data_IF_819228589508
#
_entry.id   IF_819228589508
#
_cell.length_a   1.000
_cell.length_b   1.000
_cell.length_c   1.000
_cell.angle_alpha   90.00
_cell.angle_beta   90.00
_cell.angle_gamma   90.00
#
_symmetry.space_group_name_H-M   'P 1'
#
loop_
_entity.id
_entity.type
_entity.pdbx_description
1 polymer ?
#
# COMPACT_ATOMS: atom_id res chain seq x y z
N UNK A 1 20.40 -40.48 41.31
CA UNK A 1 21.08 -41.11 40.07
C UNK A 1 21.18 -40.09 38.61
N UNK A 2 22.77 -39.50 38.69
CA UNK A 2 22.81 -38.82 37.85
C UNK A 2 22.83 -38.90 35.79
N UNK A 3 21.85 -38.35 35.63
CA UNK A 3 22.18 -38.85 34.26
C UNK A 3 22.91 -38.09 33.39
N UNK A 4 23.96 -38.75 33.02
CA UNK A 4 24.95 -38.49 32.00
C UNK A 4 24.52 -37.90 31.10
N UNK A 5 24.54 -36.75 30.54
CA UNK A 5 24.25 -35.80 29.65
C UNK A 5 25.02 -36.51 28.53
N UNK A 6 24.38 -36.95 27.47
CA UNK A 6 24.95 -37.89 26.46
C UNK A 6 25.49 -37.07 25.44
N UNK A 7 26.36 -36.33 25.60
CA UNK A 7 27.05 -35.08 24.58
C UNK A 7 27.05 -35.66 23.30
N UNK A 8 27.14 -36.92 23.04
CA UNK A 8 26.76 -37.02 21.46
C UNK A 8 25.70 -36.47 21.05
N UNK A 9 24.35 -37.28 21.15
CA UNK A 9 23.22 -36.74 20.91
C UNK A 9 22.84 -34.96 21.19
N UNK A 10 23.25 -34.44 22.43
CA UNK A 10 23.28 -32.83 21.92
C UNK A 10 24.61 -31.99 20.80
N UNK A 11 25.38 -32.63 20.48
CA UNK A 11 26.13 -32.13 19.08
C UNK A 11 25.14 -32.38 18.25
N UNK A 12 24.93 -33.48 18.07
CA UNK A 12 24.36 -34.07 16.80
C UNK A 12 23.29 -33.07 16.68
N UNK A 13 22.08 -32.91 17.45
CA UNK A 13 20.84 -32.16 17.70
C UNK A 13 21.20 -30.61 17.28
N UNK A 14 22.58 -29.89 17.65
CA UNK A 14 23.09 -28.66 17.25
C UNK A 14 23.75 -28.65 15.65
N UNK A 15 24.20 -29.97 15.75
CA UNK A 15 24.71 -29.73 13.86
C UNK A 15 23.29 -29.84 13.41
N UNK A 16 22.75 -30.77 13.61
CA UNK A 16 21.16 -30.44 12.72
C UNK A 16 20.37 -29.50 12.85
N UNK A 17 20.66 -28.62 13.77
CA UNK A 17 19.77 -27.35 14.11
C UNK A 17 20.26 -26.31 13.03
N UNK A 18 21.78 -26.10 13.04
CA UNK A 18 22.83 -25.63 12.32
C UNK A 18 22.75 -25.45 11.13
N UNK A 19 22.60 -26.95 10.28
CA UNK A 19 22.43 -27.14 9.10
C UNK A 19 20.76 -26.76 8.32
N UNK A 20 19.98 -26.50 9.14
CA UNK A 20 18.67 -26.02 9.39
C UNK A 20 18.50 -24.92 8.95
N UNK A 21 19.57 -23.91 10.35
CA UNK A 21 19.27 -22.77 10.00
C UNK A 21 19.99 -21.86 8.70
N UNK A 22 21.09 -22.88 8.58
CA UNK A 22 21.99 -22.71 7.40
C UNK A 22 21.35 -22.75 6.10
N UNK A 23 20.45 -24.01 5.76
CA UNK A 23 19.30 -24.22 4.63
C UNK A 23 18.43 -22.96 4.62
N UNK A 24 17.56 -22.27 5.72
CA UNK A 24 16.55 -21.50 6.19
C UNK A 24 17.30 -20.03 5.43
N UNK A 25 18.24 -19.72 5.87
CA UNK A 25 19.25 -18.55 5.33
C UNK A 25 20.00 -18.53 3.99
N UNK A 26 19.96 -19.80 3.15
CA UNK A 26 19.90 -19.50 1.75
C UNK A 26 18.76 -20.03 1.13
N UNK A 27 17.22 -20.14 1.50
CA UNK A 27 16.35 -19.89 0.56
C UNK A 27 15.50 -18.93 1.28
N UNK A 28 15.91 -18.83 2.15
CA UNK A 28 15.22 -17.36 2.67
C UNK A 28 14.81 -15.88 1.64
N UNK A 29 16.22 -15.95 0.92
CA UNK A 29 16.10 -14.37 -0.27
C UNK A 29 14.92 -15.19 -1.34
N UNK A 30 14.51 -16.29 -1.47
CA UNK A 30 13.94 -16.67 -2.76
C UNK A 30 12.70 -16.82 -1.98
N UNK A 31 11.94 -17.62 -0.90
CA UNK A 31 11.02 -17.15 -0.16
C UNK A 31 9.92 -16.46 -0.07
N UNK A 32 11.43 -15.52 0.69
CA UNK A 32 10.98 -13.75 1.48
C UNK A 32 9.35 -12.98 0.94
N UNK A 33 10.16 -13.20 -0.90
CA UNK A 33 8.72 -12.24 -1.08
C UNK A 33 6.98 -13.21 -1.57
N UNK A 34 7.37 -14.57 -1.29
CA UNK A 34 5.99 -15.06 -1.97
C UNK A 34 5.50 -15.25 -0.16
N UNK A 35 6.11 -15.34 0.74
CA UNK A 35 5.95 -14.94 2.50
C UNK A 35 4.96 -13.89 2.42
N UNK A 36 5.82 -12.94 1.67
CA UNK A 36 5.16 -11.70 2.16
C UNK A 36 4.11 -11.13 1.42
N UNK A 37 3.93 -11.63 -0.05
CA UNK A 37 2.81 -12.13 -0.93
C UNK A 37 1.49 -13.01 -0.29
N UNK A 38 1.42 -14.01 0.72
CA UNK A 38 0.94 -14.65 0.99
C UNK A 38 0.59 -14.07 2.69
N UNK A 39 0.97 -13.14 3.46
CA UNK A 39 0.65 -12.39 4.34
C UNK A 39 -0.05 -11.33 4.08
N UNK A 40 0.23 -10.74 3.26
CA UNK A 40 -0.96 -9.86 2.12
C UNK A 40 -2.13 -10.66 1.87
N UNK A 41 -1.97 -11.64 1.12
CA UNK A 41 -3.55 -12.18 0.90
C UNK A 41 -4.08 -12.87 2.36
N UNK A 42 -3.93 -13.25 2.84
CA UNK A 42 -4.77 -13.23 4.23
C UNK A 42 -5.06 -12.46 4.99
N UNK A 43 -4.43 -11.24 5.00
CA UNK A 43 -5.12 -9.72 5.37
C UNK A 43 -6.47 -9.02 4.33
N UNK A 44 -6.32 -9.15 3.02
CA UNK A 44 -7.14 -9.51 2.23
C UNK A 44 -8.00 -10.50 2.18
N UNK A 45 -8.04 -11.62 2.68
CA UNK A 45 -8.93 -12.22 2.89
C UNK A 45 -10.06 -12.12 3.96
N UNK A 46 -9.26 -11.69 5.06
CA UNK A 46 -9.99 -11.34 6.36
C UNK A 46 -10.47 -10.11 6.22
N UNK A 47 -10.34 -9.12 5.44
CA UNK A 47 -10.91 -8.01 4.61
C UNK A 47 -12.30 -8.11 4.07
N UNK A 48 -11.98 -9.14 3.26
CA UNK A 48 -13.02 -9.55 2.29
C UNK A 48 -14.26 -10.86 2.44
N UNK A 49 -13.54 -11.08 3.36
CA UNK A 49 -14.66 -12.30 4.15
C UNK A 49 -16.11 -12.19 4.15
N UNK A 50 -16.07 -11.05 4.95
CA UNK A 50 -17.47 -10.68 5.32
C UNK A 50 -18.35 -10.67 3.95
N UNK A 51 -17.81 -10.10 2.86
CA UNK A 51 -18.28 -9.12 2.10
C UNK A 51 -18.77 -10.62 0.97
N UNK A 52 -17.67 -12.14 1.00
CA UNK A 52 -17.89 -13.17 0.29
C UNK A 52 -19.26 -13.80 1.17
N UNK A 53 -19.30 -14.04 2.60
CA UNK A 53 -19.90 -14.47 2.74
C UNK A 53 -21.38 -14.33 2.75
N UNK A 54 -21.66 -13.00 2.98
CA UNK A 54 -22.95 -11.78 2.50
C UNK A 54 -23.42 -12.14 1.40
N UNK A 55 -22.76 -12.55 0.27
CA UNK A 55 -22.97 -12.63 -1.19
C UNK A 55 -23.30 -13.99 -1.58
N UNK A 56 -22.41 -14.86 -0.36
CA UNK A 56 -22.85 -16.34 -0.40
C UNK A 56 -24.20 -17.24 0.38
N UNK A 57 -24.33 -16.11 1.26
CA UNK A 57 -25.54 -16.52 1.60
C UNK A 57 -27.08 -15.79 0.31
N UNK A 58 -26.86 -15.03 -0.50
CA UNK A 58 -27.56 -15.18 -1.60
C UNK A 58 -27.67 -15.42 -2.55
N UNK A 59 -26.25 -15.79 -3.05
CA UNK A 59 -25.84 -16.75 -4.29
C UNK A 59 -26.26 -18.49 -4.09
N UNK A 60 -25.74 -18.73 -2.66
CA UNK A 60 -25.38 -20.25 -2.30
C UNK A 60 -24.41 -20.89 -2.84
N UNK A 61 -23.73 -19.99 -3.67
CA UNK A 61 -22.36 -21.09 -4.37
C UNK A 61 -21.07 -19.93 -4.16
N UNK A 62 -20.35 -20.54 -3.03
CA UNK A 62 -19.20 -19.81 -3.01
C UNK A 62 -17.89 -19.45 -3.70
N UNK A 63 -18.09 -20.31 -4.74
CA UNK A 63 -16.94 -19.95 -5.69
C UNK A 63 -17.21 -18.70 -6.78
N UNK A 64 -19.13 -18.85 -7.29
CA UNK A 64 -19.37 -17.47 -7.71
C UNK A 64 -19.64 -16.16 -6.78
N UNK A 65 -19.51 -16.46 -5.38
CA UNK A 65 -19.68 -15.31 -4.66
C UNK A 65 -18.15 -14.72 -4.79
N UNK A 66 -17.16 -15.73 -4.54
CA UNK A 66 -15.27 -15.10 -4.44
C UNK A 66 -15.67 -14.24 -5.72
N UNK A 67 -15.80 -15.14 -6.84
CA UNK A 67 -15.67 -14.37 -8.32
C UNK A 67 -16.38 -12.78 -8.15
N UNK A 68 -17.29 -12.94 -7.91
CA UNK A 68 -17.98 -11.25 -7.49
C UNK A 68 -17.43 -10.73 -6.63
N UNK A 69 -17.15 -10.55 -5.68
CA UNK A 69 -16.89 -9.81 -4.78
C UNK A 69 -14.99 -9.46 -4.97
N UNK A 70 -14.64 -10.57 -5.65
CA UNK A 70 -12.70 -9.94 -6.55
C UNK A 70 -13.44 -9.06 -7.82
N UNK A 71 -13.83 -9.51 -8.50
CA UNK A 71 -13.83 -8.55 -9.59
C UNK A 71 -14.38 -7.48 -9.23
N UNK A 72 -15.71 -7.42 -8.05
CA UNK A 72 -16.15 -6.35 -8.31
C UNK A 72 -15.19 -5.30 -7.51
N UNK A 73 -14.14 -5.70 -6.64
CA UNK A 73 -12.53 -5.13 -6.23
C UNK A 73 -11.63 -4.85 -7.01
N UNK A 74 -11.50 -5.35 -7.95
CA UNK A 74 -10.51 -5.15 -9.11
C UNK A 74 -10.96 -4.19 -9.76
N UNK A 75 -12.11 -4.44 -10.43
CA UNK A 75 -13.12 -3.36 -11.17
C UNK A 75 -12.87 -1.97 -10.43
N UNK A 76 -13.20 -1.99 -9.10
CA UNK A 76 -13.33 -0.71 -8.54
C UNK A 76 -11.39 0.12 -8.06
N UNK A 77 -10.55 -0.79 -8.21
CA UNK A 77 -9.61 -0.27 -7.78
C UNK A 77 -9.06 0.50 -10.03
N UNK A 78 -9.03 -0.30 -10.34
CA UNK A 78 -8.91 -0.09 -11.99
C UNK A 78 -9.58 1.02 -12.31
N UNK A 79 -11.19 1.34 -12.11
CA UNK A 79 -11.32 2.62 -11.91
C UNK A 79 -11.01 3.43 -11.27
N UNK A 80 -10.68 3.62 -10.01
CA UNK A 80 -9.72 4.56 -9.40
C UNK A 80 -8.49 4.98 -9.76
N UNK A 81 -7.76 4.26 -10.29
CA UNK A 81 -6.55 4.60 -10.45
C UNK A 81 -6.19 4.85 -11.88
N UNK A 82 -7.50 4.50 -12.83
CA UNK A 82 -7.37 4.86 -13.93
C UNK A 82 -7.96 6.76 -13.83
N UNK A 83 -8.67 6.89 -13.31
CA UNK A 83 -9.23 8.01 -13.09
C UNK A 83 -8.14 9.18 -12.38
N UNK A 84 -7.78 8.74 -11.29
CA UNK A 84 -6.38 9.77 -10.69
C UNK A 84 -5.40 9.72 -11.65
N UNK A 85 -5.00 8.70 -12.39
CA UNK A 85 -3.78 8.79 -13.41
C UNK A 85 -4.03 9.80 -14.30
N UNK A 86 -5.57 9.40 -15.09
CA UNK A 86 -5.63 10.46 -15.91
C UNK A 86 -5.75 12.33 -15.74
N UNK A 87 -6.80 12.12 -14.19
CA UNK A 87 -6.68 13.51 -13.91
C UNK A 87 -5.50 14.14 -13.24
N UNK A 88 -4.71 13.85 -12.87
CA UNK A 88 -3.15 13.91 -12.30
C UNK A 88 -2.78 14.25 -13.65
N UNK A 89 -2.33 13.27 -15.00
CA UNK A 89 -1.32 13.77 -16.03
C UNK A 89 -1.86 14.94 -16.90
N UNK A 90 -3.58 15.08 -16.64
CA UNK A 90 -4.22 16.59 -17.15
C UNK A 90 -3.65 17.69 -16.29
N UNK A 91 -3.79 17.00 -15.15
CA UNK A 91 -3.64 18.63 -14.05
C UNK A 91 -1.66 19.15 -14.32
N UNK A 92 -1.12 17.77 -14.51
CA UNK A 92 0.33 18.27 -14.60
C UNK A 92 0.23 18.81 -15.98
N UNK A 93 -0.34 18.58 -16.93
CA UNK A 93 0.36 18.86 -18.48
C UNK A 93 -0.39 20.29 -18.72
N UNK A 94 -1.22 20.45 -17.46
CA UNK A 94 -1.87 22.03 -17.94
C UNK A 94 -0.90 22.67 -16.99
N UNK A 95 -0.08 22.53 -16.15
CA UNK A 95 0.43 23.40 -15.55
C UNK A 95 2.05 23.03 -15.99
N UNK A 96 2.13 22.33 -16.80
CA UNK A 96 3.26 22.19 -17.66
C UNK A 96 3.24 23.43 -18.48
N UNK A 97 2.23 23.60 -19.14
CA UNK A 97 2.12 24.48 -20.27
C UNK A 97 1.87 26.11 -19.70
N UNK A 98 1.48 26.30 -18.46
CA UNK A 98 1.67 27.89 -17.96
C UNK A 98 2.82 27.95 -17.51
N UNK A 99 3.45 27.06 -17.11
CA UNK A 99 4.60 27.17 -16.90
C UNK A 99 6.08 27.80 -18.26
N UNK A 100 5.85 26.86 -19.12
CA UNK A 100 6.01 27.54 -20.31
C UNK A 100 5.70 28.79 -21.02
N UNK A 101 4.60 29.41 -20.01
CA UNK A 101 4.15 30.87 -21.00
C UNK A 101 5.09 31.77 -19.88
N UNK A 102 5.65 32.88 -21.00
CA UNK A 102 6.43 34.12 -20.70
C UNK A 102 5.96 34.44 -19.10
N UNK A 103 4.14 35.07 -19.28
CA UNK A 103 3.78 35.76 -17.88
C UNK A 103 4.30 34.87 -16.48
N UNK A 104 4.34 33.77 -16.68
CA UNK A 104 4.12 32.67 -15.27
C UNK A 104 5.82 32.84 -15.04
N UNK A 105 6.74 33.01 -15.31
CA UNK A 105 8.12 33.11 -15.40
C UNK A 105 8.59 34.27 -15.34
N UNK A 106 7.84 35.57 -15.43
CA UNK A 106 7.72 37.00 -15.22
C UNK A 106 7.27 37.33 -13.59
N UNK A 107 6.20 36.89 -13.38
CA UNK A 107 5.35 36.99 -12.23
C UNK A 107 6.25 35.92 -11.20
N UNK A 108 6.90 35.07 -11.45
CA UNK A 108 7.69 34.35 -10.34
C UNK A 108 8.88 34.82 -9.74
N UNK A 109 9.66 35.42 -11.25
CA UNK A 109 10.53 36.00 -10.90
C UNK A 109 10.50 37.54 -10.71
N UNK A 110 9.49 38.09 -10.28
CA UNK A 110 8.74 39.27 -9.69
C UNK A 110 8.42 39.19 -8.23
N UNK A 111 7.45 37.93 -8.26
CA UNK A 111 7.71 37.06 -6.86
C UNK A 111 8.89 37.06 -5.80
N UNK A 112 9.81 36.43 -6.49
CA UNK A 112 11.27 36.00 -5.66
C UNK A 112 11.89 37.34 -5.70
N UNK A 113 11.65 38.82 -6.48
CA UNK A 113 11.90 39.71 -6.43
C UNK A 113 11.61 40.79 -5.38
N UNK A 114 10.75 40.29 -5.24
CA UNK A 114 9.58 41.19 -4.29
C UNK A 114 10.22 40.05 -2.56
N UNK A 115 10.12 39.38 -2.76
CA UNK A 115 10.14 38.13 -1.82
C UNK A 115 12.07 38.33 -0.83
N UNK A 116 12.85 38.84 -1.68
CA UNK A 116 13.85 38.94 -1.73
C UNK A 116 14.44 40.65 -1.16
N UNK A 117 13.30 41.36 -1.51
CA UNK A 117 13.13 42.51 -1.04
C UNK A 117 12.54 42.91 0.37
N UNK A 118 12.03 42.11 1.02
CA UNK A 118 11.86 41.61 2.32
C UNK A 118 12.65 41.00 3.08
N UNK A 119 13.47 40.21 2.61
CA UNK A 119 14.25 39.35 3.67
C UNK A 119 16.07 40.32 3.99
N UNK A 120 16.14 39.93 4.61
CA UNK A 120 17.19 40.62 5.71
C UNK A 120 18.24 39.85 5.08
N UNK A 121 19.53 41.30 4.98
CA UNK A 121 20.80 40.74 4.32
C UNK A 121 21.63 39.58 4.76
N UNK A 122 21.20 39.46 5.78
CA UNK A 122 21.68 38.10 6.39
C UNK A 122 20.97 36.64 6.37
N UNK A 123 20.07 36.84 5.43
CA UNK A 123 19.47 35.42 4.93
C UNK A 123 19.74 35.12 3.48
N UNK A 124 20.11 36.48 3.03
CA UNK A 124 20.38 36.12 1.23
C UNK A 124 22.05 35.92 1.22
N UNK A 125 22.60 35.66 2.22
CA UNK A 125 24.21 35.23 2.01
C UNK A 125 24.79 34.63 0.73
N UNK A 126 25.54 34.86 0.19
CA UNK A 126 26.30 34.45 -1.05
C UNK A 126 25.10 33.46 -1.67
N UNK A 127 24.34 34.45 -2.42
CA UNK A 127 23.10 33.09 -3.33
C UNK A 127 23.78 33.33 -4.86
N UNK A 128 24.53 31.64 -4.92
CA UNK A 128 24.24 31.20 -6.20
C UNK A 128 24.11 31.63 -7.38
N UNK A 129 24.45 32.15 -8.59
CA UNK A 129 24.10 32.98 -9.53
C UNK A 129 23.02 32.44 -10.38
N UNK A 130 22.70 30.98 -9.84
CA UNK A 130 21.50 30.55 -10.81
C UNK A 130 20.57 31.32 -11.09
N UNK A 131 19.68 31.34 -12.24
CA UNK A 131 18.25 32.38 -12.07
C UNK A 131 17.08 30.90 -11.56
N UNK A 132 16.72 32.46 -10.67
CA UNK A 132 15.17 31.19 -10.18
C UNK A 132 14.56 30.62 -11.01
N UNK A 133 14.34 30.71 -12.15
CA UNK A 133 13.82 29.72 -13.12
C UNK A 133 14.08 28.77 -13.96
N UNK A 134 15.78 28.74 -14.03
CA UNK A 134 16.29 27.36 -14.01
C UNK A 134 16.30 26.56 -12.61
N UNK A 135 16.36 26.93 -11.28
CA UNK A 135 15.91 25.92 -10.35
C UNK A 135 14.84 25.37 -9.92
N UNK A 136 13.69 26.25 -10.96
CA UNK A 136 12.27 25.69 -10.92
C UNK A 136 12.12 24.47 -11.95
N UNK A 137 12.82 25.04 -13.24
CA UNK A 137 13.03 24.05 -13.99
C UNK A 137 13.81 22.36 -13.77
N UNK A 138 14.87 22.48 -13.03
CA UNK A 138 15.11 21.51 -12.41
C UNK A 138 14.55 20.96 -11.45
N UNK A 139 14.00 20.98 -10.55
CA UNK A 139 12.82 20.59 -9.59
C UNK A 139 11.93 20.16 -10.27
N UNK A 140 11.01 20.68 -11.31
CA UNK A 140 10.05 20.22 -12.26
C UNK A 140 10.27 19.04 -13.08
N UNK A 141 12.10 18.84 -13.41
CA UNK A 141 12.75 17.65 -14.38
C UNK A 141 12.72 16.96 -13.33
N UNK A 142 13.21 16.83 -12.16
CA UNK A 142 13.53 15.85 -11.22
C UNK A 142 12.38 15.57 -10.71
N UNK A 143 10.92 15.97 -10.16
CA UNK A 143 9.53 15.36 -10.32
C UNK A 143 9.03 14.67 -11.30
N UNK A 144 9.09 14.69 -12.66
CA UNK A 144 8.94 14.68 -13.88
C UNK A 144 9.71 13.36 -13.97
N UNK A 145 11.19 13.15 -13.76
CA UNK A 145 11.91 11.98 -13.44
C UNK A 145 11.39 10.95 -12.89
N UNK A 146 11.00 11.72 -11.30
CA UNK A 146 10.74 10.17 -10.15
C UNK A 146 9.36 9.77 -10.44
N UNK A 147 8.22 10.74 -11.47
CA UNK A 147 7.42 10.25 -11.63
C UNK A 147 7.35 9.42 -12.84
N UNK A 148 8.23 9.29 -13.74
CA UNK A 148 8.55 7.90 -15.11
C UNK A 148 9.15 7.20 -14.63
N UNK A 149 10.29 7.33 -13.18
CA UNK A 149 10.55 5.86 -12.70
C UNK A 149 10.08 5.24 -12.06
N UNK A 150 9.02 5.90 -10.68
CA UNK A 150 7.78 5.57 -10.50
C UNK A 150 7.14 4.76 -11.23
N UNK A 151 6.79 5.20 -12.44
CA UNK A 151 5.48 4.35 -13.55
C UNK A 151 6.34 3.17 -14.14
N UNK A 152 7.68 3.24 -14.39
CA UNK A 152 8.53 2.20 -14.57
C UNK A 152 8.54 0.86 -13.46
N UNK A 153 8.50 1.50 -12.52
CA UNK A 153 8.73 0.56 -11.35
C UNK A 153 7.30 0.08 -10.71
N UNK A 154 5.78 0.23 -11.68
CA UNK A 154 4.30 0.03 -11.81
C UNK A 154 4.45 -1.80 -11.91
N UNK A 155 5.44 -1.62 -13.28
CA UNK A 155 5.42 -3.43 -13.66
C UNK A 155 5.78 -4.24 -12.94
N UNK A 156 6.72 -4.25 -12.00
CA UNK A 156 7.37 -5.45 -10.84
C UNK A 156 6.01 -5.31 -9.69
N UNK A 157 5.28 -4.41 -9.74
CA UNK A 157 4.42 -3.97 -8.38
C UNK A 157 3.03 -4.24 -9.00
N UNK A 158 2.60 -4.51 -10.37
CA UNK A 158 1.68 -5.16 -10.82
C UNK A 158 1.39 -6.43 -11.02
N UNK A 159 2.57 -7.23 -11.42
CA UNK A 159 2.86 -8.48 -11.28
C UNK A 159 2.79 -8.69 -9.57
N UNK A 160 3.10 -8.22 -8.62
CA UNK A 160 3.52 -8.79 -7.55
C UNK A 160 1.69 -8.81 -6.75
N UNK A 161 0.85 -7.56 -7.36
CA UNK A 161 -0.39 -7.26 -6.79
C UNK A 161 -0.95 -8.79 -7.38
N UNK A 162 -1.05 -8.86 -8.62
CA UNK A 162 -2.04 -9.97 -9.58
C UNK A 162 -2.01 -11.33 -8.77
N UNK A 163 -0.44 -11.17 -8.24
CA UNK A 163 -0.27 -12.34 -7.38
C UNK A 163 -0.76 -12.72 -5.69
N UNK A 164 -0.70 -11.36 -5.23
CA UNK A 164 -1.34 -11.83 -4.40
C UNK A 164 -2.79 -11.49 -4.43
N UNK A 165 -3.69 -11.15 -5.57
CA UNK A 165 -4.89 -11.24 -5.93
C UNK A 165 -5.15 -12.42 -6.10
N UNK A 166 -4.50 -13.69 -6.81
CA UNK A 166 -4.77 -14.69 -6.81
C UNK A 166 -4.09 -15.67 -5.74
N UNK A 167 -3.71 -15.73 -4.68
CA UNK A 167 -3.29 -15.89 -3.46
C UNK A 167 -4.64 -16.01 -2.66
N UNK A 168 -5.31 -14.67 -2.63
CA UNK A 168 -6.25 -13.96 -1.87
C UNK A 168 -7.84 -15.00 -2.41
N UNK A 169 -7.79 -14.97 -3.98
CA UNK A 169 -9.14 -16.13 -4.19
C UNK A 169 -8.77 -17.43 -3.92
N UNK A 170 -7.41 -17.72 -4.03
CA UNK A 170 -7.43 -19.26 -3.18
C UNK A 170 -7.85 -19.42 -1.95
N UNK A 171 -7.17 -18.46 -1.15
CA UNK A 171 -7.43 -18.63 -0.02
C UNK A 171 -9.25 -18.19 0.64
N UNK A 172 -9.38 -17.05 -0.28
CA UNK A 172 -11.26 -17.13 0.06
C UNK A 172 -12.03 -18.73 -0.47
N UNK A 173 -11.51 -19.11 -1.36
CA UNK A 173 -12.70 -20.05 -2.00
C UNK A 173 -12.20 -21.71 -0.93
N UNK A 174 -10.93 -21.85 -0.06
CA UNK A 174 -10.46 -22.64 0.65
C UNK A 174 -10.33 -22.08 1.96
N UNK A 175 -10.96 -21.41 2.85
CA UNK A 175 -11.06 -20.51 3.91
C UNK A 175 -11.30 -21.51 4.71
N UNK A 176 -12.80 -22.02 4.90
CA UNK A 176 -12.87 -23.31 6.00
C UNK A 176 -11.53 -24.37 6.12
N UNK A 177 -11.17 -24.83 5.07
CA UNK A 177 -10.25 -25.42 5.04
C UNK A 177 -9.13 -25.15 5.42
N UNK A 178 -8.58 -24.26 4.94
CA UNK A 178 -7.75 -23.60 5.66
C UNK A 178 -7.02 -23.11 6.82
N UNK A 179 -8.38 -22.89 7.47
CA UNK A 179 -8.35 -22.26 8.86
C UNK A 179 -8.38 -23.64 9.72
N UNK A 180 -9.37 -24.76 9.03
CA UNK A 180 -9.45 -26.05 10.37
C UNK A 180 -8.02 -26.62 9.86
N UNK A 181 -7.36 -26.35 8.82
CA UNK A 181 -5.32 -27.04 8.69
C UNK A 181 -4.68 -26.06 9.71
N UNK A 182 -4.81 -24.54 9.74
CA UNK A 182 -4.54 -23.74 10.76
C UNK A 182 -4.28 -24.07 12.00
N UNK A 183 -5.18 -24.44 12.47
CA UNK A 183 -5.87 -24.97 13.66
C UNK A 183 -5.40 -26.28 14.51
N UNK A 184 -5.03 -27.28 13.27
CA UNK A 184 -4.70 -28.38 13.45
C UNK A 184 -3.13 -28.50 14.00
N UNK A 185 -2.32 -27.68 13.08
CA UNK A 185 -0.98 -27.49 13.80
C UNK A 185 -1.04 -27.21 15.30
N UNK A 186 -1.71 -26.77 16.15
CA UNK A 186 -1.47 -26.65 17.44
C UNK A 186 -1.96 -27.40 18.34
N UNK A 187 -0.52 -28.03 19.26
CA UNK A 187 -1.02 -28.74 19.70
C UNK A 187 -2.01 -28.97 20.82
N UNK A 188 -2.55 -29.83 21.62
CA UNK A 188 -3.63 -29.68 22.37
C UNK A 188 -3.58 -29.04 23.56
N UNK A 189 -2.53 -29.07 23.83
CA UNK A 189 -1.99 -28.38 25.14
C UNK A 189 -2.39 -27.30 24.97
N UNK A 190 -2.45 -26.60 24.03
CA UNK A 190 -2.48 -24.98 23.48
C UNK A 190 -4.02 -24.43 22.93
N UNK A 191 -4.58 -25.66 22.00
CA UNK A 191 -5.88 -25.44 21.91
C UNK A 191 -6.94 -24.19 22.07
N UNK A 192 -7.11 -24.31 23.20
CA UNK A 192 -8.07 -23.57 23.40
C UNK A 192 -7.88 -21.61 23.21
N UNK A 193 -6.40 -21.50 23.70
CA UNK A 193 -5.48 -20.29 23.77
C UNK A 193 -5.16 -20.11 22.53
N UNK A 194 -4.62 -20.99 21.50
CA UNK A 194 -4.57 -20.59 20.45
C UNK A 194 -5.72 -21.03 19.33
N UNK A 195 -7.08 -21.26 19.57
CA UNK A 195 -8.44 -20.64 19.00
C UNK A 195 -8.60 -19.65 19.35
N UNK A 196 -8.59 -18.60 20.63
CA UNK A 196 -9.40 -17.88 21.17
C UNK A 196 -7.91 -16.68 20.77
N UNK A 197 -6.73 -17.12 19.97
CA UNK A 197 -5.46 -16.17 19.94
C UNK A 197 -5.93 -15.94 18.52
N UNK A 198 -6.66 -16.99 17.78
CA UNK A 198 -6.32 -16.70 16.11
C UNK A 198 -7.79 -15.87 16.15
N UNK A 199 -9.01 -16.26 17.08
CA UNK A 199 -10.50 -15.43 17.02
C UNK A 199 -10.50 -13.93 17.43
N UNK A 200 -9.34 -13.68 17.86
CA UNK A 200 -9.06 -12.02 18.42
C UNK A 200 -8.38 -11.20 17.69
N UNK A 201 -7.75 -12.17 16.80
CA UNK A 201 -6.35 -11.45 15.83
C UNK A 201 -7.39 -11.12 14.52
N UNK A 202 -8.47 -11.99 14.29
CA UNK A 202 -9.10 -11.89 13.31
C UNK A 202 -10.14 -10.77 13.46
N UNK A 203 -10.69 -10.55 14.52
CA UNK A 203 -11.28 -9.75 15.20
C UNK A 203 -10.92 -8.39 15.20
N UNK A 204 -10.30 -8.27 15.68
CA UNK A 204 -8.96 -7.08 16.15
C UNK A 204 -8.34 -6.20 14.49
N UNK A 205 -7.87 -7.14 14.00
CA UNK A 205 -7.50 -6.93 11.94
C UNK A 205 -8.71 -6.68 11.44
N UNK A 206 -10.15 -7.05 11.56
CA UNK A 206 -11.31 -6.43 11.06
C UNK A 206 -12.30 -5.37 11.65
N UNK A 207 -11.92 -4.76 13.08
CA UNK A 207 -12.37 -3.95 13.72
C UNK A 207 -11.07 -2.54 13.15
N UNK A 208 -9.95 -2.96 12.80
CA UNK A 208 -9.17 -1.82 12.68
C UNK A 208 -9.39 -1.35 11.57
N UNK A 209 -9.53 -2.08 10.35
CA UNK A 209 -9.47 -2.28 8.81
C UNK A 209 -10.89 -1.09 8.48
N UNK A 210 -12.13 -1.40 9.18
CA UNK A 210 -13.04 -1.00 9.35
C UNK A 210 -13.28 0.36 9.85
N UNK A 211 -12.37 0.65 10.65
CA UNK A 211 -12.12 1.78 11.05
C UNK A 211 -10.91 2.73 10.53
N UNK A 212 -10.06 1.95 9.82
CA UNK A 212 -9.37 2.57 9.16
C UNK A 212 -10.10 3.59 8.04
N UNK A 213 -11.21 2.59 7.15
CA UNK A 213 -12.01 2.73 6.28
C UNK A 213 -12.94 3.79 6.34
N UNK A 214 -13.69 3.53 7.81
CA UNK A 214 -14.20 5.13 8.16
C UNK A 214 -13.60 6.23 8.02
N UNK A 215 -12.87 5.89 8.71
CA UNK A 215 -11.30 7.43 8.69
C UNK A 215 -11.17 8.16 7.55
N UNK A 216 -11.12 6.81 6.43
CA UNK A 216 -10.51 7.43 5.45
C UNK A 216 -11.41 7.99 4.53
N UNK A 217 -13.09 7.12 4.50
CA UNK A 217 -14.16 7.65 4.10
C UNK A 217 -14.61 9.72 4.73
N UNK A 218 -14.27 9.48 5.92
CA UNK A 218 -14.14 10.74 6.69
C UNK A 218 -13.39 11.91 6.11
N UNK A 219 -12.29 11.45 6.19
CA UNK A 219 -11.66 12.24 5.51
C UNK A 219 -11.69 12.74 3.71
N UNK A 220 -11.88 12.10 3.01
CA UNK A 220 -12.30 11.86 1.35
C UNK A 220 -13.81 12.79 1.74
N UNK A 221 -14.51 12.59 2.86
CA UNK A 221 -16.35 13.73 2.30
C UNK A 221 -15.78 15.03 2.93
N UNK A 222 -14.84 15.09 3.85
CA UNK A 222 -14.21 16.19 4.37
C UNK A 222 -13.76 17.06 3.22
N UNK A 223 -12.56 16.51 2.57
CA UNK A 223 -11.99 17.35 1.38
C UNK A 223 -12.64 17.33 0.76
N UNK A 224 -14.03 16.69 0.18
CA UNK A 224 -14.88 17.28 -0.66
C UNK A 224 -15.52 18.23 -0.66
N UNK A 225 -16.02 18.43 0.61
CA UNK A 225 -16.67 19.34 1.37
C UNK A 225 -15.76 20.93 1.24
N UNK A 226 -14.56 20.57 1.85
CA UNK A 226 -14.03 21.86 1.69
C UNK A 226 -13.71 22.34 0.02
N UNK A 227 -13.39 21.36 -1.12
CA UNK A 227 -12.83 21.70 -2.11
C UNK A 227 -14.12 22.53 -2.66
N UNK A 228 -15.05 21.95 -2.19
CA UNK A 228 -16.67 22.72 -2.66
C UNK A 228 -16.85 24.02 -2.52
N UNK A 229 -16.09 24.34 -1.08
CA UNK A 229 -15.91 25.78 -0.58
C UNK A 229 -15.19 26.43 -0.99
N UNK A 230 -14.19 26.05 -1.06
CA UNK A 230 -12.84 26.40 -2.16
C UNK A 230 -13.68 27.01 -3.22
N UNK A 231 -14.29 26.21 -4.09
CA UNK A 231 -14.64 26.84 -5.34
C UNK A 231 -15.33 27.53 -5.46
N UNK A 232 -16.56 27.61 -4.64
CA UNK A 232 -17.45 28.61 -4.26
C UNK A 232 -17.00 30.18 -3.97
N UNK A 233 -15.80 30.32 -3.25
CA UNK A 233 -15.20 31.54 -2.92
C UNK A 233 -14.12 32.20 -4.17
N UNK A 234 -14.25 31.40 -5.11
CA UNK A 234 -13.95 31.67 -6.47
C UNK A 234 -12.24 30.89 -6.83
N UNK A 235 -11.90 30.03 -6.19
CA UNK A 235 -10.67 29.12 -5.89
C UNK A 235 -10.78 28.46 -7.77
N UNK A 236 -11.76 28.13 -7.96
CA UNK A 236 -12.03 27.42 -9.20
C UNK A 236 -10.89 26.33 -9.90
N UNK A 237 -11.31 25.38 -8.40
CA UNK A 237 -10.16 24.32 -8.14
C UNK A 237 -11.34 22.89 -9.00
N UNK A 238 -11.43 22.63 -9.93
CA UNK A 238 -11.77 22.08 -11.19
C UNK A 238 -10.85 20.60 -10.77
N UNK A 239 -11.77 19.84 -9.16
CA UNK A 239 -11.33 18.19 -9.09
C UNK A 239 -12.80 17.63 -8.93
N UNK A 240 -13.99 18.18 -8.90
CA UNK A 240 -15.32 17.53 -9.46
C UNK A 240 -15.80 17.75 -10.65
#
# INVERSE_FOLDING_TARGET
>A
MNQQKDYIQLIYRLLVGLLGIGFLYVIWPYISSVLLMLVFAFLFTTVLLPSVDALERKIRNRGLSVLAVTIGLITAISIFIGSFATNLADQAGDFSQRLETESFMDDFNTFIDNTKAKLPSFVLGESDAQDPAEKLNDIMGGLMSKLLTFAGALGGFVFNMIMVIIFTIILLLNYHQFKKTLVSFIPNKFFEVGLRLIFNIEQQVSNYLRGQFLAATSVAIMSIVGLYILNFFGANLTLV
#
